data_IF_681114869442
#
_entry.id   IF_681114869442
#
_cell.length_a   1.000
_cell.length_b   1.000
_cell.length_c   1.000
_cell.angle_alpha   90.00
_cell.angle_beta   90.00
_cell.angle_gamma   90.00
#
_symmetry.space_group_name_H-M   'P 1'
#
loop_
_entity.id
_entity.type
_entity.pdbx_description
1 polymer ?
#
# COMPACT_ATOMS: atom_id res chain seq x y z
N UNK A 1 -0.25 -11.54 11.24
CA UNK A 1 -0.12 -10.25 12.30
C UNK A 1 -0.71 -9.20 11.81
N UNK A 2 -0.84 -7.93 12.28
CA UNK A 2 -1.64 -6.70 12.25
C UNK A 2 -1.16 -5.99 11.08
N UNK A 3 -0.92 -5.89 10.32
CA UNK A 3 -0.20 -4.50 9.25
C UNK A 3 -1.20 -3.42 9.37
N UNK A 4 0.33 -2.32 9.98
CA UNK A 4 0.15 -0.72 10.14
C UNK A 4 0.19 -0.43 8.83
N UNK A 5 -0.36 1.30 8.71
CA UNK A 5 -0.26 2.34 7.61
C UNK A 5 1.86 2.12 8.06
N UNK A 6 2.38 2.06 9.29
CA UNK A 6 3.96 2.26 9.48
C UNK A 6 4.59 1.32 8.54
N UNK A 7 3.89 0.15 8.17
CA UNK A 7 4.37 -1.28 7.47
C UNK A 7 4.20 -1.25 6.31
N UNK A 8 5.27 -0.06 5.77
CA UNK A 8 5.16 0.80 4.02
C UNK A 8 5.61 -0.51 3.38
N UNK A 9 6.51 -1.27 4.00
CA UNK A 9 7.28 -2.54 3.02
C UNK A 9 6.27 -3.68 2.79
N UNK A 10 5.79 -3.77 4.18
CA UNK A 10 4.83 -5.08 3.83
C UNK A 10 3.42 -4.88 3.50
N UNK A 11 3.23 -3.58 3.22
CA UNK A 11 2.06 -3.33 2.73
C UNK A 11 1.90 -3.39 0.92
N UNK A 12 3.53 -2.95 0.41
CA UNK A 12 3.55 -2.46 -0.57
C UNK A 12 4.09 -4.27 -1.24
N UNK A 13 4.35 -4.96 -0.59
CA UNK A 13 4.82 -7.07 -0.90
C UNK A 13 3.37 -7.34 -1.12
N UNK A 14 2.75 -7.21 -0.12
CA UNK A 14 1.20 -7.72 -0.69
C UNK A 14 0.09 -7.51 -1.58
N UNK A 15 0.30 -5.80 -1.91
CA UNK A 15 0.21 -5.06 -2.86
C UNK A 15 0.51 -5.66 -4.19
N UNK A 16 1.56 -5.75 -4.26
CA UNK A 16 2.65 -6.44 -5.52
C UNK A 16 2.21 -8.01 -5.81
N UNK A 17 1.68 -8.87 -4.41
CA UNK A 17 1.52 -10.23 -4.95
C UNK A 17 -0.14 -9.73 -5.37
N UNK A 18 -0.67 -9.12 -4.86
CA UNK A 18 -2.25 -9.04 -4.88
C UNK A 18 -2.61 -8.42 -6.25
N UNK A 19 -1.38 -7.70 -6.66
CA UNK A 19 -1.98 -6.93 -8.17
C UNK A 19 -0.39 -6.75 -9.16
N UNK A 20 0.01 -8.17 -9.12
CA UNK A 20 1.11 -7.94 -10.40
C UNK A 20 0.99 -7.06 -11.45
N UNK A 21 -0.45 -6.61 -11.94
CA UNK A 21 -0.15 -6.54 -13.65
C UNK A 21 -0.53 -4.74 -13.10
N UNK A 22 -0.61 -4.25 -11.97
CA UNK A 22 -0.55 -2.69 -11.66
C UNK A 22 0.84 -2.29 -11.29
N UNK A 23 0.62 -1.61 -12.48
CA UNK A 23 1.95 -0.22 -12.33
C UNK A 23 1.69 0.97 -11.08
N UNK A 24 1.99 0.88 -9.58
CA UNK A 24 2.12 1.56 -8.64
C UNK A 24 2.72 3.26 -9.21
N UNK A 25 3.16 3.34 -9.84
CA UNK A 25 3.43 4.68 -10.55
C UNK A 25 2.27 5.44 -11.20
N UNK A 26 1.46 4.76 -11.56
CA UNK A 26 0.12 5.14 -12.61
C UNK A 26 -1.13 5.09 -11.31
N UNK A 27 -0.46 4.81 -10.03
CA UNK A 27 -1.89 4.70 -8.96
C UNK A 27 -2.22 5.70 -8.08
N UNK A 28 -3.39 5.78 -8.01
CA UNK A 28 -4.04 7.61 -7.59
C UNK A 28 -3.70 7.33 -5.82
N UNK A 29 -3.30 8.07 -5.19
CA UNK A 29 -3.70 8.02 -3.55
C UNK A 29 -4.88 7.33 -2.80
N UNK A 30 -6.05 7.97 -4.08
CA UNK A 30 -7.40 7.17 -3.60
C UNK A 30 -7.69 5.45 -3.81
N UNK A 31 -6.91 5.21 -4.70
CA UNK A 31 -7.49 3.41 -5.05
C UNK A 31 -6.25 2.97 -4.70
N UNK A 32 -4.81 3.71 -4.54
CA UNK A 32 -3.82 2.84 -3.41
C UNK A 32 -4.04 2.71 -2.10
N UNK A 33 -5.12 3.78 -1.16
CA UNK A 33 -5.81 3.63 0.32
C UNK A 33 -6.65 2.70 0.26
N UNK A 34 -7.46 2.79 -0.82
CA UNK A 34 -8.85 1.60 -1.02
C UNK A 34 -8.38 0.33 -0.76
N UNK A 35 -6.97 -0.05 -1.46
CA UNK A 35 -6.54 -1.53 -1.74
C UNK A 35 -5.86 -1.45 -0.53
N UNK A 36 -5.16 -1.03 0.23
CA UNK A 36 -4.38 -0.89 1.14
C UNK A 36 -5.53 -1.46 2.55
N UNK A 37 -6.77 -0.42 2.49
CA UNK A 37 -7.92 -0.88 3.37
C UNK A 37 -8.33 -2.52 3.13
N UNK A 38 -8.33 -2.87 2.06
CA UNK A 38 -9.09 -4.12 1.20
C UNK A 38 -7.81 -5.39 1.56
N UNK A 39 -6.48 -5.29 2.24
CA UNK A 39 -6.10 -6.35 2.72
C UNK A 39 -6.19 -6.62 3.40
N UNK A 40 -6.43 -8.07 3.72
CA UNK A 40 -7.05 -9.08 4.88
C UNK A 40 -6.31 -8.59 5.95
N UNK A 41 -4.93 -8.74 5.83
CA UNK A 41 -4.07 -8.25 7.22
C UNK A 41 -3.98 -6.91 7.67
N UNK A 42 -4.25 -6.56 7.16
CA UNK A 42 -4.71 -4.69 7.45
C UNK A 42 -5.71 -4.24 8.54
N UNK A 43 -5.35 -4.11 9.59
CA UNK A 43 -5.84 -3.87 11.00
C UNK A 43 -5.79 -2.44 11.84
N UNK A 44 -5.27 -1.21 10.81
CA UNK A 44 -4.65 0.21 11.61
C UNK A 44 -6.20 1.28 11.01
N UNK A 45 -6.37 2.46 11.35
CA UNK A 45 -7.13 3.18 11.25
C UNK A 45 -7.29 3.84 9.83
N UNK A 46 -8.38 3.41 8.93
CA UNK A 46 -8.32 4.08 8.04
C UNK A 46 -8.17 5.47 7.33
N UNK A 47 -7.76 6.43 9.02
CA UNK A 47 -8.03 7.77 9.07
C UNK A 47 -6.80 7.95 8.75
N UNK A 48 -5.62 7.25 9.35
CA UNK A 48 -4.10 7.58 9.23
C UNK A 48 -3.44 7.16 8.23
N UNK A 49 -4.00 6.87 7.31
CA UNK A 49 -3.28 6.94 6.12
C UNK A 49 -3.34 7.88 4.99
N UNK A 50 -2.67 8.94 6.05
CA UNK A 50 -2.55 10.24 5.33
C UNK A 50 -1.26 10.15 3.47
N UNK A 51 -1.25 11.37 3.19
CA UNK A 51 -0.43 11.55 1.60
C UNK A 51 0.66 11.31 1.59
N UNK A 52 0.71 11.41 2.84
CA UNK A 52 3.02 10.80 3.22
C UNK A 52 3.10 9.38 3.19
N UNK A 53 2.15 9.03 3.51
CA UNK A 53 1.95 7.14 4.59
C UNK A 53 1.88 6.72 2.68
N UNK A 54 0.78 7.15 2.02
CA UNK A 54 0.55 6.49 0.82
C UNK A 54 1.66 7.18 -0.19
N UNK A 55 2.52 8.00 -0.09
CA UNK A 55 3.78 8.44 -0.98
C UNK A 55 4.34 7.22 -0.76
N UNK A 56 4.97 6.69 0.77
CA UNK A 56 6.09 6.24 1.07
C UNK A 56 5.25 4.33 1.07
N UNK A 57 3.85 4.07 0.84
CA UNK A 57 4.09 2.38 0.13
C UNK A 57 3.84 2.50 -1.16
N UNK A 58 3.64 3.72 -1.71
CA UNK A 58 3.67 3.98 -3.05
C UNK A 58 5.12 3.71 -3.93
N UNK A 59 6.25 4.35 -3.21
CA UNK A 59 7.35 4.40 -3.27
C UNK A 59 8.02 3.00 -3.32
N UNK A 60 7.70 2.42 -1.72
CA UNK A 60 7.87 0.63 -1.49
C UNK A 60 7.27 -0.09 -2.64
N UNK A 61 6.11 0.53 -3.31
CA UNK A 61 6.07 -0.84 -4.51
C UNK A 61 6.34 -0.67 -5.28
N UNK A 62 6.84 0.49 -5.80
CA UNK A 62 7.43 0.82 -7.30
C UNK A 62 9.08 0.28 -6.89
N UNK A 63 9.44 0.25 -5.81
CA UNK A 63 10.85 -0.21 -5.55
C UNK A 63 11.20 -1.63 -5.71
N UNK A 64 9.99 -2.34 -4.85
CA UNK A 64 9.76 -3.57 -5.26
C UNK A 64 9.65 -4.10 -6.59
N UNK A 65 9.13 -3.55 -7.79
CA UNK A 65 8.71 -4.11 -8.83
C UNK A 65 9.70 -3.79 -9.92
N UNK A 66 10.92 -2.75 -9.56
CA UNK A 66 12.29 -2.39 -9.88
C UNK A 66 13.27 -3.77 -10.08
#
# INVERSE_FOLDING_TARGET
MSLKWVDVQEIAIQLTDSKPDVDPRYVNFVDLHKWVLALPEFSDDPTRGGEKVLEAIQTAWIEELD
#
